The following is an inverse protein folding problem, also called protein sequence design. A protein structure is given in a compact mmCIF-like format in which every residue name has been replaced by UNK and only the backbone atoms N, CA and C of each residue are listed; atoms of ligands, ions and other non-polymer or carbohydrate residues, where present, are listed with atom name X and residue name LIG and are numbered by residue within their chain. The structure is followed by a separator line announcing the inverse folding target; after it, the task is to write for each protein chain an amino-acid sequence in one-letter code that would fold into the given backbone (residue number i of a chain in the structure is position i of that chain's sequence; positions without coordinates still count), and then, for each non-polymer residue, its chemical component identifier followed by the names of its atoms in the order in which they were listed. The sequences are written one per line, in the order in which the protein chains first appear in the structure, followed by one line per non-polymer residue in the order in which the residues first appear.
data_IF_179257869492
#
_entry.id   IF_179257869492
#
_cell.length_a   1.000
_cell.length_b   1.000
_cell.length_c   1.000
_cell.angle_alpha   90.00
_cell.angle_beta   90.00
_cell.angle_gamma   90.00
#
_symmetry.space_group_name_H-M   'P 1'
#
loop_
_entity.id
_entity.type
_entity.pdbx_description
1 polymer ?
#
# COMPACT_ATOMS: atom_id res chain seq x y z
N UNK A 1 -14.88 9.16 8.25
CA UNK A 1 -13.95 8.93 7.33
C UNK A 1 -13.94 9.72 5.92
N UNK A 2 -12.85 10.68 5.79
CA UNK A 2 -12.87 11.35 4.88
C UNK A 2 -12.62 10.41 3.14
N UNK A 3 -13.44 9.90 2.73
CA UNK A 3 -13.30 9.59 1.03
C UNK A 3 -12.42 10.49 0.20
N UNK A 4 -11.21 10.47 -0.08
CA UNK A 4 -10.69 10.97 -1.46
C UNK A 4 -11.54 10.86 -2.74
N UNK A 5 -11.39 11.76 -3.56
CA UNK A 5 -12.10 11.46 -4.99
C UNK A 5 -11.62 10.22 -5.53
N UNK A 6 -9.71 10.22 -5.33
CA UNK A 6 -9.33 9.31 -5.51
C UNK A 6 -8.25 8.01 -5.01
N UNK A 7 -8.50 6.86 -5.24
CA UNK A 7 -7.92 5.91 -4.03
C UNK A 7 -6.06 6.29 -5.08
N UNK A 8 -5.95 6.13 -3.68
CA UNK A 8 -4.36 6.13 -3.47
C UNK A 8 -3.86 4.89 -2.14
N UNK A 9 -2.71 4.13 -2.52
CA UNK A 9 -2.03 3.36 -2.09
C UNK A 9 -0.18 3.37 -2.07
N UNK A 10 -0.05 3.18 -1.21
CA UNK A 10 1.75 3.51 -1.35
C UNK A 10 2.07 2.52 -0.25
N UNK A 11 3.09 1.21 -1.39
CA UNK A 11 3.68 0.76 -0.69
C UNK A 11 5.44 1.12 -0.24
N UNK A 12 5.72 1.15 0.74
CA UNK A 12 7.17 0.96 1.42
C UNK A 12 7.54 0.10 1.30
N UNK A 13 9.02 -0.36 0.26
CA UNK A 13 9.57 -1.30 -0.15
C UNK A 13 10.55 -1.54 0.72
N UNK A 14 11.04 -0.62 1.57
CA UNK A 14 11.95 -0.96 2.61
C UNK A 14 11.65 -1.90 3.62
N UNK A 15 10.02 -1.53 4.11
CA UNK A 15 9.57 -2.50 5.16
C UNK A 15 8.55 -4.06 4.55
N UNK A 16 8.10 -3.70 3.24
CA UNK A 16 7.76 -5.04 2.39
C UNK A 16 8.49 -6.29 2.23
N UNK A 17 8.14 -7.46 2.47
CA UNK A 17 8.87 -8.49 2.73
C UNK A 17 8.45 -9.65 1.66
N UNK A 18 7.74 -8.53 0.29
CA UNK A 18 6.94 -9.39 -0.77
C UNK A 18 6.23 -10.86 -0.13
N UNK A 19 5.42 -10.41 0.71
CA UNK A 19 4.53 -11.86 0.71
C UNK A 19 3.14 -12.39 -0.36
N UNK A 20 3.40 -10.93 -0.77
CA UNK A 20 1.93 -11.10 -1.62
C UNK A 20 0.58 -11.09 -1.44
N UNK A 21 0.02 -11.05 0.36
CA UNK A 21 -1.01 -10.93 0.74
C UNK A 21 -1.72 -10.04 0.31
N UNK A 22 -1.51 -8.69 0.44
CA UNK A 22 -1.88 -7.72 -0.99
C UNK A 22 -2.58 -8.04 -1.90
N UNK A 23 -2.12 -8.78 -2.82
CA UNK A 23 -2.62 -8.65 -4.38
C UNK A 23 -3.59 -10.35 -3.56
N UNK A 24 -3.64 -11.30 -3.17
CA UNK A 24 -4.39 -12.32 -2.73
C UNK A 24 -5.57 -12.00 -2.29
N UNK A 25 -6.03 -11.27 -1.28
CA UNK A 25 -6.80 -10.56 -0.13
C UNK A 25 -7.41 -9.27 -1.39
N UNK A 26 -7.01 -8.77 -1.96
CA UNK A 26 -7.45 -7.56 -2.98
C UNK A 26 -9.02 -8.14 -3.64
N UNK A 27 -10.10 -8.05 -3.26
CA UNK A 27 -11.22 -8.14 -3.94
C UNK A 27 -11.49 -7.21 -5.30
N UNK A 28 -10.24 -6.62 -5.94
CA UNK A 28 -10.81 -6.08 -7.05
C UNK A 28 -9.20 -6.13 -7.92
N UNK A 29 -8.29 -6.96 -7.72
CA UNK A 29 -6.86 -7.27 -8.14
C UNK A 29 -6.13 -6.39 -8.43
N UNK A 30 -5.79 -5.25 -7.67
CA UNK A 30 -5.57 -4.12 -7.71
C UNK A 30 -3.94 -4.59 -8.15
N UNK A 31 -3.19 -5.24 -7.11
CA UNK A 31 -2.09 -5.39 -7.17
C UNK A 31 -1.50 -6.75 -8.22
N UNK A 32 -0.08 -6.05 -8.98
CA UNK A 32 0.90 -6.84 -9.99
C UNK A 32 1.61 -7.37 -8.75
N UNK A 33 2.73 -8.46 -9.56
CA UNK A 33 4.05 -8.38 -8.45
C UNK A 33 5.01 -7.68 -9.53
N UNK A 34 5.89 -6.90 -9.28
CA UNK A 34 7.18 -6.51 -10.03
C UNK A 34 8.14 -7.71 -10.12
N UNK A 35 8.84 -7.79 -10.97
CA UNK A 35 10.12 -8.62 -11.25
C UNK A 35 10.91 -9.11 -10.45
N UNK A 36 11.14 -8.13 -9.00
CA UNK A 36 11.98 -8.29 -7.98
C UNK A 36 10.91 -8.73 -6.93
N UNK A 37 9.86 -9.16 -7.30
CA UNK A 37 8.43 -9.53 -6.51
C UNK A 37 8.19 -8.15 -5.56
N UNK A 38 7.93 -7.29 -5.23
CA UNK A 38 7.46 -6.48 -4.78
C UNK A 38 6.11 -6.05 -5.43
N UNK A 39 4.92 -6.25 -4.42
CA UNK A 39 3.44 -5.82 -5.17
C UNK A 39 3.33 -4.04 -5.56
N UNK A 40 2.80 -4.07 -6.93
CA UNK A 40 2.53 -2.57 -7.32
C UNK A 40 0.70 -2.64 -7.81
N UNK A 41 0.69 -1.60 -7.29
CA UNK A 41 -1.02 -1.25 -7.72
C UNK A 41 -1.18 -0.75 -9.11
N UNK A 42 -0.91 -1.36 -10.04
CA UNK A 42 -1.28 -1.19 -11.27
C UNK A 42 -2.90 -0.80 -11.88
N UNK A 43 -3.68 -1.52 -10.94
CA UNK A 43 -4.88 -1.03 -11.27
C UNK A 43 -5.80 -0.49 -10.34
N UNK A 44 -5.04 0.61 -9.91
CA UNK A 44 -5.53 1.45 -8.95
C UNK A 44 -7.04 2.31 -8.95
N UNK A 45 -7.41 2.36 -10.00
CA UNK A 45 -8.52 2.45 -10.70
C UNK A 45 -9.78 1.75 -9.97
N UNK A 46 -9.82 0.49 -9.84
CA UNK A 46 -10.42 -0.28 -9.23
C UNK A 46 -10.58 -0.84 -7.80
N UNK A 47 -9.94 0.02 -7.34
CA UNK A 47 -9.47 0.00 -5.73
C UNK A 47 -11.06 0.68 -5.22
N UNK A 48 -11.75 -0.08 -4.53
CA UNK A 48 -13.17 0.69 -3.94
C UNK A 48 -12.92 1.06 -2.62
N UNK A 49 -11.48 1.31 -2.16
CA UNK A 49 -10.86 1.87 -0.41
C UNK A 49 -11.67 0.86 0.29
N UNK A 50 -11.44 -0.19 0.12
CA UNK A 50 -11.88 -1.58 1.06
C UNK A 50 -10.60 -1.64 2.79
N UNK A 51 -9.70 -0.88 2.48
CA UNK A 51 -8.68 -1.23 3.35
C UNK A 51 -7.97 -2.47 4.11
N UNK A 52 -8.40 -3.65 2.85
CA UNK A 52 -7.60 -4.58 3.08
C UNK A 52 -6.43 -4.72 2.95
N UNK A 53 -5.75 -4.23 1.82
CA UNK A 53 -4.65 -4.18 1.82
C UNK A 53 -3.71 -3.81 2.81
N UNK A 54 -4.09 -3.07 3.59
CA UNK A 54 -3.56 -2.29 4.83
C UNK A 54 -3.87 -3.19 6.01
N UNK A 55 -4.66 -4.04 6.18
CA UNK A 55 -5.16 -4.63 7.54
C UNK A 55 -4.38 -6.06 7.56
N UNK A 56 -4.02 -6.42 5.84
CA UNK A 56 -3.37 -7.54 5.76
C UNK A 56 -1.77 -7.53 5.86
N UNK A 57 -1.85 -6.61 5.52
CA UNK A 57 -0.05 -6.37 5.72
C UNK A 57 0.70 -6.65 6.87
N UNK A 58 1.23 -7.99 7.07
CA UNK A 58 1.71 -7.77 8.43
C UNK A 58 2.77 -7.75 8.93
N UNK A 59 3.62 -6.71 8.01
CA UNK A 59 4.98 -6.03 7.98
C UNK A 59 4.44 -4.23 7.89
N UNK A 60 2.87 -4.27 7.90
CA UNK A 60 2.57 -2.68 8.00
C UNK A 60 3.40 -1.44 7.13
N UNK A 61 3.26 -2.37 5.46
CA UNK A 61 4.05 -1.77 4.66
C UNK A 61 3.31 -0.95 3.68
N UNK A 62 2.20 -0.89 4.28
CA UNK A 62 0.99 -0.64 2.93
C UNK A 62 0.18 0.66 3.30
N UNK A 63 0.23 1.69 2.72
CA UNK A 63 -0.56 3.13 3.25
C UNK A 63 -1.82 3.49 2.18
N UNK A 64 -2.47 3.69 2.87
CA UNK A 64 -3.65 4.05 1.60
C UNK A 64 -3.98 5.81 1.73
N UNK A 65 -3.39 6.59 2.75
CA UNK A 65 -3.16 7.84 2.89
C UNK A 65 -2.27 8.31 2.27
N UNK A 66 -2.14 9.51 1.88
CA UNK A 66 -1.20 10.45 1.40
C UNK A 66 -0.70 10.94 2.55
N UNK A 67 -1.35 11.51 3.83
CA UNK A 67 -0.75 11.97 4.80
C UNK A 67 0.14 11.52 6.20
N UNK A 68 -0.22 10.14 5.66
CA UNK A 68 0.32 8.82 6.83
C UNK A 68 1.78 9.07 5.83
N UNK A 69 1.61 8.49 4.45
CA UNK A 69 2.88 8.52 4.07
C UNK A 69 3.96 9.65 4.04
N UNK A 70 3.47 10.91 3.76
CA UNK A 70 4.19 11.80 4.46
C UNK A 70 5.32 11.94 5.71
N UNK A 71 4.31 11.88 6.91
CA UNK A 71 4.35 11.63 8.33
C UNK A 71 5.89 10.50 8.07
N UNK A 72 5.98 9.12 7.61
CA UNK A 72 6.33 8.33 7.78
C UNK A 72 7.51 8.47 6.65
N UNK A 73 7.40 9.29 5.92
CA UNK A 73 8.60 9.55 5.05
C UNK A 73 9.41 11.09 6.06
N UNK A 74 8.97 11.65 6.76
CA UNK A 74 9.33 12.68 7.43
C UNK A 74 10.21 11.89 9.07
N UNK A 75 9.54 11.28 9.47
CA UNK A 75 10.53 10.38 10.50
C UNK A 75 11.57 9.91 10.47
N UNK A 76 11.08 9.38 9.14
CA UNK A 76 12.42 8.36 8.40
C UNK A 76 13.41 8.83 8.06
N UNK A 77 12.91 10.74 7.80
CA UNK A 77 14.53 11.57 7.28
C UNK A 77 14.85 11.94 9.15
N UNK A 78 14.04 12.16 10.35
CA UNK A 78 14.61 12.67 11.18
C UNK A 78 15.74 11.93 11.63
N UNK A 79 15.05 10.65 12.29
CA UNK A 79 15.98 9.64 12.55
C UNK A 79 17.34 9.19 11.92
N UNK A 80 17.86 9.95 10.86
CA UNK A 80 19.15 9.58 10.26
C UNK A 80 20.31 10.91 11.19
#
# INVERSE_FOLDING_TARGET
MKKSEKPFIWVNKKWCKRCGFCKEFCPKDVFEMDPEGFPEPKHIKHCVQCGLCVIQCPDYAIVDDEETKEKLIEEFILEQ
#
